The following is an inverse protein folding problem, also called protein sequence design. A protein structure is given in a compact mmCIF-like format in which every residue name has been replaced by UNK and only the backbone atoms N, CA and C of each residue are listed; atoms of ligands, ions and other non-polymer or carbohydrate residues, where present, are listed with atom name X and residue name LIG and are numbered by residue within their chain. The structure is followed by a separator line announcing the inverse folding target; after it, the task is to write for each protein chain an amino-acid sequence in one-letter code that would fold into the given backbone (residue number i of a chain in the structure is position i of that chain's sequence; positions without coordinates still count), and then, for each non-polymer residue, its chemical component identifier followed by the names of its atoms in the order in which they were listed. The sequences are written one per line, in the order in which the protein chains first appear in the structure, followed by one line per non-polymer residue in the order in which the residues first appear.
data_IF_420325144387
#
_entry.id   IF_420325144387
#
_cell.length_a   1.000
_cell.length_b   1.000
_cell.length_c   1.000
_cell.angle_alpha   90.00
_cell.angle_beta   90.00
_cell.angle_gamma   90.00
#
_symmetry.space_group_name_H-M   'P 1'
#
loop_
_entity.id
_entity.type
_entity.pdbx_description
1 polymer ?
#
# COMPACT_ATOMS: atom_id res chain seq x y z
N UNK A 1 7.39 4.56 2.79
CA UNK A 1 8.42 5.77 2.03
C UNK A 1 9.32 5.53 1.00
N UNK A 2 8.85 4.71 0.14
CA UNK A 2 9.63 4.62 -0.74
C UNK A 2 9.99 5.62 -1.53
N UNK A 3 9.92 4.95 -3.07
CA UNK A 3 10.36 6.50 -4.16
C UNK A 3 9.28 7.53 -4.04
N UNK A 4 8.28 7.30 -3.52
CA UNK A 4 7.02 8.30 -2.86
C UNK A 4 7.70 9.45 -2.45
N UNK A 5 8.63 9.14 -1.48
CA UNK A 5 9.37 10.27 -0.53
C UNK A 5 10.76 10.93 -1.23
N UNK A 6 11.03 9.85 -2.19
CA UNK A 6 12.10 10.59 -3.14
C UNK A 6 13.06 9.50 -3.80
N UNK A 7 13.72 9.79 -4.93
CA UNK A 7 14.42 9.20 -6.07
C UNK A 7 15.79 8.05 -5.28
N UNK A 8 15.89 9.04 -4.04
CA UNK A 8 17.21 8.31 -3.69
C UNK A 8 17.37 8.13 -2.38
N UNK A 9 17.76 6.84 -1.89
CA UNK A 9 17.99 7.12 -0.50
C UNK A 9 19.30 6.41 -0.14
N UNK A 10 19.92 6.86 1.44
CA UNK A 10 21.32 6.00 1.34
C UNK A 10 20.91 5.19 2.51
N UNK A 11 21.87 4.05 2.49
CA UNK A 11 21.73 2.88 3.15
C UNK A 11 23.39 2.64 3.94
N UNK A 12 23.25 1.89 4.89
CA UNK A 12 24.51 1.61 5.33
C UNK A 12 25.09 -0.14 4.40
N UNK A 13 25.39 0.02 4.16
CA UNK A 13 26.18 -1.43 3.62
C UNK A 13 26.75 -2.53 4.21
N UNK A 14 27.56 -1.60 5.48
CA UNK A 14 28.03 -2.28 6.31
C UNK A 14 26.54 -3.71 7.17
N UNK A 15 25.93 -2.76 7.39
CA UNK A 15 24.57 -3.50 8.34
C UNK A 15 23.84 -4.32 7.32
N UNK A 16 23.41 -3.98 6.16
CA UNK A 16 23.11 -4.60 5.09
C UNK A 16 23.57 -6.09 4.48
N UNK A 17 25.22 -6.19 4.45
CA UNK A 17 26.10 -7.07 4.35
C UNK A 17 26.40 -7.82 5.32
N UNK A 18 26.68 -7.78 6.75
CA UNK A 18 26.64 -8.45 7.75
C UNK A 18 25.53 -8.82 8.69
N UNK A 19 24.45 -8.70 8.65
CA UNK A 19 22.85 -9.16 8.90
C UNK A 19 22.24 -9.83 7.65
N UNK A 20 23.12 -10.14 6.77
CA UNK A 20 22.25 -11.00 5.23
C UNK A 20 20.83 -10.20 4.76
N UNK A 21 20.60 -8.69 5.18
CA UNK A 21 19.38 -8.14 5.05
C UNK A 21 19.03 -8.05 3.12
N UNK A 22 17.69 -8.08 3.33
CA UNK A 22 17.71 -8.06 1.10
C UNK A 22 16.54 -6.65 1.37
N UNK A 23 17.05 -6.31 0.72
CA UNK A 23 16.11 -5.24 0.12
C UNK A 23 15.15 -5.69 -1.53
N UNK A 24 13.62 -5.27 -1.00
CA UNK A 24 12.85 -5.79 -2.02
C UNK A 24 11.86 -4.68 -2.56
N UNK A 25 12.56 -4.58 -3.83
CA UNK A 25 11.54 -3.55 -4.37
C UNK A 25 9.92 -3.93 -5.03
N UNK A 26 9.17 -3.09 -5.00
CA UNK A 26 8.02 -2.98 -5.07
C UNK A 26 6.99 -2.09 -6.28
N UNK A 27 6.83 -2.84 -7.43
CA UNK A 27 6.24 -1.51 -8.57
C UNK A 27 5.12 -2.62 -8.82
N UNK A 28 3.92 -2.38 -8.43
CA UNK A 28 2.78 -2.98 -8.20
C UNK A 28 2.10 -2.03 -9.83
N UNK A 29 2.24 -0.97 -9.61
CA UNK A 29 2.22 -0.42 -11.36
C UNK A 29 2.72 -0.88 -13.01
N UNK A 30 3.69 -1.54 -12.43
CA UNK A 30 4.52 -2.42 -13.96
C UNK A 30 3.99 -3.47 -14.05
N UNK A 31 2.92 -4.01 -13.32
CA UNK A 31 2.42 -5.41 -13.30
C UNK A 31 1.50 -5.87 -14.60
N UNK A 32 1.83 -6.55 -15.59
CA UNK A 32 1.39 -7.47 -16.50
C UNK A 32 -0.16 -7.92 -15.86
N UNK A 33 -1.18 -8.28 -16.91
CA UNK A 33 -2.02 -8.70 -16.92
C UNK A 33 -2.92 -9.36 -16.00
N UNK A 34 -1.63 -11.01 -16.18
CA UNK A 34 -1.84 -11.78 -15.49
C UNK A 34 -1.41 -12.22 -14.19
N UNK A 35 -0.13 -10.90 -14.31
CA UNK A 35 0.63 -10.95 -12.67
C UNK A 35 -0.63 -10.23 -11.81
N UNK A 36 -1.35 -9.23 -12.42
CA UNK A 36 -2.38 -8.34 -11.96
C UNK A 36 -3.37 -9.24 -11.72
N UNK A 37 -3.62 -10.33 -12.63
CA UNK A 37 -4.95 -11.39 -12.04
C UNK A 37 -4.75 -12.49 -10.64
N UNK A 38 -3.62 -12.84 -10.98
CA UNK A 38 -2.74 -13.68 -9.69
C UNK A 38 -2.70 -13.07 -8.63
N UNK A 39 -2.69 -12.02 -8.24
CA UNK A 39 -1.81 -11.26 -7.42
C UNK A 39 -3.55 -11.22 -6.61
N UNK A 40 -4.75 -10.37 -7.66
CA UNK A 40 -6.49 -10.15 -6.98
C UNK A 40 -6.26 -11.60 -6.29
N UNK A 41 -6.43 -12.94 -7.15
CA UNK A 41 -7.21 -14.32 -6.86
C UNK A 41 -6.46 -14.94 -5.25
N UNK A 42 -5.33 -14.48 -5.41
CA UNK A 42 -4.38 -14.83 -4.38
C UNK A 42 -5.14 -13.65 -3.02
N UNK A 43 -5.09 -12.38 -3.55
CA UNK A 43 -5.66 -11.39 -2.03
C UNK A 43 -7.22 -12.01 -1.57
N UNK A 44 -7.91 -11.92 -2.41
CA UNK A 44 -9.25 -12.58 -1.70
C UNK A 44 -9.38 -13.72 -1.74
N UNK A 45 -8.58 -14.71 -1.66
CA UNK A 45 -8.78 -15.74 -0.79
C UNK A 45 -8.23 -15.81 0.32
N UNK A 46 -6.68 -14.82 0.68
CA UNK A 46 -6.42 -14.39 1.68
C UNK A 46 -7.68 -13.73 2.50
N UNK A 47 -7.94 -12.82 1.99
CA UNK A 47 -9.75 -12.29 2.68
C UNK A 47 -10.53 -12.92 2.95
N UNK A 48 -10.78 -14.19 2.23
CA UNK A 48 -11.49 -15.28 2.97
C UNK A 48 -11.63 -16.04 3.52
N UNK A 49 -10.26 -16.45 3.63
CA UNK A 49 -9.41 -17.59 4.61
C UNK A 49 -9.21 -16.94 6.26
N UNK A 50 -9.35 -15.67 6.32
CA UNK A 50 -8.70 -14.69 7.54
C UNK A 50 -7.29 -14.30 7.67
N UNK A 51 -6.38 -14.61 6.92
CA UNK A 51 -5.09 -14.13 6.86
C UNK A 51 -4.80 -12.50 6.60
N UNK A 52 -6.40 -12.08 5.58
CA UNK A 52 -5.55 -10.68 5.07
C UNK A 52 -7.29 -10.10 5.86
N UNK A 53 -6.70 -9.26 6.60
CA UNK A 53 -8.20 -8.48 6.79
C UNK A 53 -7.91 -6.83 6.72
N UNK A 54 -8.52 -6.25 6.02
CA UNK A 54 -9.10 -4.56 5.13
C UNK A 54 -9.69 -3.52 6.50
N UNK A 55 -8.91 -3.42 7.42
CA UNK A 55 -9.81 -2.36 8.07
C UNK A 55 -9.85 -1.45 7.50
N UNK A 56 -11.11 -0.60 7.29
CA UNK A 56 -11.74 0.06 6.86
C UNK A 56 -12.01 1.21 7.59
N UNK A 57 -11.18 2.32 7.69
CA UNK A 57 -11.22 3.26 8.77
C UNK A 57 -12.24 4.35 8.68
N UNK A 58 -12.78 4.69 7.55
CA UNK A 58 -13.83 6.16 7.05
C UNK A 58 -14.55 5.17 5.66
N UNK A 59 -15.59 5.67 5.57
CA UNK A 59 -16.38 6.42 4.41
C UNK A 59 -16.68 7.31 3.89
N UNK A 60 -16.70 8.04 3.19
CA UNK A 60 -17.15 9.19 2.68
C UNK A 60 -17.86 9.53 1.22
N UNK A 61 -18.64 9.93 1.38
CA UNK A 61 -19.21 10.26 -0.04
C UNK A 61 -18.25 11.17 -1.31
N UNK A 62 -18.82 10.46 -2.43
CA UNK A 62 -17.18 10.83 -3.35
C UNK A 62 -17.59 12.61 -3.43
N UNK A 63 -17.95 13.14 -3.44
CA UNK A 63 -18.63 14.66 -2.95
C UNK A 63 -17.21 14.91 -2.16
N UNK A 64 -17.19 14.42 -1.26
CA UNK A 64 -16.44 14.24 -0.41
C UNK A 64 -14.94 13.98 -0.43
N UNK A 65 -14.08 14.31 -1.93
CA UNK A 65 -13.21 13.77 -2.06
C UNK A 65 -12.15 14.84 -1.84
N UNK A 66 -12.32 16.27 -2.14
CA UNK A 66 -11.15 16.84 -1.30
C UNK A 66 -10.61 16.59 0.01
N UNK A 67 -11.85 16.59 0.96
CA UNK A 67 -12.41 16.40 2.48
C UNK A 67 -11.11 15.17 2.82
N UNK A 68 -11.49 13.70 2.06
CA UNK A 68 -10.53 12.90 2.23
C UNK A 68 -8.98 13.02 1.60
N UNK A 69 -8.92 14.11 0.84
CA UNK A 69 -7.39 14.23 0.30
C UNK A 69 -6.60 14.70 1.76
N UNK A 70 -7.32 15.97 2.19
CA UNK A 70 -6.90 16.25 3.28
C UNK A 70 -6.58 15.97 4.36
N UNK A 71 -7.53 14.79 4.90
CA UNK A 71 -7.27 14.16 6.20
C UNK A 71 -6.22 12.43 5.29
N UNK A 72 -5.86 12.80 4.40
CA UNK A 72 -4.78 11.54 4.25
C UNK A 72 -3.74 12.34 4.27
N UNK A 73 -3.76 13.59 3.89
CA UNK A 73 -2.23 14.72 3.75
C UNK A 73 -2.05 14.96 4.70
N UNK A 74 -2.64 15.17 5.95
CA UNK A 74 -2.95 15.37 7.37
C UNK A 74 -2.62 14.46 7.86
N UNK A 75 -2.67 12.75 7.39
CA UNK A 75 -2.29 11.64 8.39
C UNK A 75 -3.32 11.16 9.42
N UNK A 76 -4.30 11.75 8.98
CA UNK A 76 -5.54 11.43 9.97
C UNK A 76 -6.09 10.30 10.16
N UNK A 77 -6.08 9.53 9.02
CA UNK A 77 -6.84 8.11 8.53
C UNK A 77 -5.83 7.07 9.00
N UNK A 78 -6.98 6.16 9.64
CA UNK A 78 -6.42 4.85 10.31
C UNK A 78 -6.80 3.73 9.48
N UNK A 79 -6.19 3.21 8.74
CA UNK A 79 -6.99 2.17 7.98
C UNK A 79 -6.96 2.17 6.08
N UNK A 80 -8.33 1.81 5.22
CA UNK A 80 -8.78 2.15 4.32
C UNK A 80 -9.50 3.28 3.93
N UNK A 81 -9.83 4.25 3.42
CA UNK A 81 -11.17 5.11 3.72
C UNK A 81 -11.81 5.23 2.39
N UNK A 82 -12.74 4.76 2.06
CA UNK A 82 -13.18 4.31 1.12
C UNK A 82 -14.41 5.68 0.44
N UNK A 83 -14.36 5.89 -0.74
CA UNK A 83 -15.18 6.68 -1.13
C UNK A 83 -16.70 5.60 -1.89
N UNK A 84 -18.08 6.40 -1.34
CA UNK A 84 -19.44 5.69 -1.28
C UNK A 84 -19.91 6.53 -3.06
N UNK A 85 -20.85 5.99 -3.62
CA UNK A 85 -21.22 6.55 -4.66
C UNK A 85 -22.47 6.53 -4.69
#
# INVERSE_FOLDING_TARGET
FGVSAGAEVELNMRTLYRKRLSVLGYAGLQLGADERRQGRERALAALREGDLRVRVGEVLELEQVNEAFERLASRAVQGKLLLAL
#
